data_IF_232574513605
#
_entry.id   IF_232574513605
#
_cell.length_a   1.000
_cell.length_b   1.000
_cell.length_c   1.000
_cell.angle_alpha   90.00
_cell.angle_beta   90.00
_cell.angle_gamma   90.00
#
_symmetry.space_group_name_H-M   'P 1'
#
loop_
_entity.id
_entity.type
_entity.pdbx_description
1 polymer ?
#
# COMPACT_ATOMS: atom_id res chain seq x y z
N UNK A 1 -8.13 -8.48 17.06
CA UNK A 1 -8.45 -7.08 16.24
C UNK A 1 -8.97 -5.92 16.74
N UNK A 2 -9.01 -4.63 16.42
CA UNK A 2 -10.01 -3.59 17.12
C UNK A 2 -10.99 -3.08 15.91
N UNK A 3 -12.13 -2.65 17.24
CA UNK A 3 -13.22 -2.04 15.86
C UNK A 3 -13.75 -0.82 16.75
N UNK A 4 -13.52 0.40 16.61
CA UNK A 4 -13.89 1.81 16.74
C UNK A 4 -15.24 1.74 15.88
N UNK A 5 -16.08 1.90 16.88
CA UNK A 5 -17.04 2.49 15.88
C UNK A 5 -18.70 3.27 16.61
N UNK A 6 -18.97 3.81 15.76
CA UNK A 6 -19.77 5.73 16.01
C UNK A 6 -21.53 5.11 15.89
N UNK A 7 -22.00 4.17 16.85
CA UNK A 7 -22.73 3.35 16.94
C UNK A 7 -24.45 4.43 17.10
N UNK A 8 -24.16 5.63 17.33
CA UNK A 8 -25.45 6.78 17.54
C UNK A 8 -25.39 6.96 15.56
N UNK A 9 -23.95 6.72 15.04
CA UNK A 9 -24.22 7.17 13.53
C UNK A 9 -24.45 6.17 12.60
N UNK A 10 -24.03 5.29 12.72
CA UNK A 10 -23.90 4.24 12.00
C UNK A 10 -24.22 2.57 12.27
N UNK A 11 -25.30 2.15 11.58
CA UNK A 11 -26.03 1.07 11.64
C UNK A 11 -24.36 -0.26 11.92
N UNK A 12 -25.09 -1.01 13.09
CA UNK A 12 -24.46 -2.32 14.09
C UNK A 12 -24.37 -3.52 12.85
N UNK A 13 -25.02 -3.17 12.02
CA UNK A 13 -24.97 -4.57 10.30
C UNK A 13 -24.20 -4.34 9.72
N UNK A 14 -23.45 -2.70 9.56
CA UNK A 14 -22.17 -2.25 8.61
C UNK A 14 -20.72 -3.17 9.33
N UNK A 15 -21.12 -2.79 11.11
CA UNK A 15 -19.91 -3.42 11.70
C UNK A 15 -19.72 -4.74 11.55
N UNK A 16 -21.27 -5.53 11.66
CA UNK A 16 -20.65 -6.94 11.30
C UNK A 16 -20.12 -7.35 9.98
N UNK A 17 -20.45 -6.58 9.00
CA UNK A 17 -20.06 -6.93 7.46
C UNK A 17 -18.31 -6.58 8.12
N UNK A 18 -17.61 -5.55 8.25
CA UNK A 18 -16.98 -5.20 8.52
C UNK A 18 -15.55 -6.45 9.25
N UNK A 19 -16.70 -7.28 10.66
CA UNK A 19 -15.63 -8.10 10.75
C UNK A 19 -16.01 -9.35 10.30
N UNK A 20 -17.06 -9.82 9.24
CA UNK A 20 -17.04 -11.21 8.38
C UNK A 20 -16.31 -10.44 7.28
N UNK A 21 -15.80 -9.80 6.92
CA UNK A 21 -14.96 -9.40 5.84
C UNK A 21 -13.47 -9.88 6.58
N UNK A 22 -12.96 -9.08 7.78
CA UNK A 22 -12.00 -9.50 8.29
C UNK A 22 -11.59 -11.07 8.70
N UNK A 23 -12.71 -12.06 9.04
CA UNK A 23 -12.98 -13.21 9.32
C UNK A 23 -12.63 -14.07 7.77
N UNK A 24 -13.01 -13.79 6.58
CA UNK A 24 -13.03 -14.60 5.74
C UNK A 24 -11.10 -14.14 4.84
N UNK A 25 -10.61 -12.94 5.09
CA UNK A 25 -9.26 -12.37 4.75
C UNK A 25 -8.47 -12.96 5.66
N UNK A 26 -8.79 -13.51 7.34
CA UNK A 26 -8.07 -14.55 7.58
C UNK A 26 -8.16 -16.14 7.35
N UNK A 27 -9.10 -16.28 6.88
CA UNK A 27 -9.70 -17.71 6.76
C UNK A 27 -8.82 -17.91 5.54
N UNK A 28 -8.87 -16.67 4.41
CA UNK A 28 -7.75 -17.31 3.13
C UNK A 28 -6.33 -17.40 3.84
N UNK A 29 -5.70 -16.76 4.66
CA UNK A 29 -4.92 -16.60 4.68
C UNK A 29 -4.13 -17.79 5.79
N UNK A 30 -5.11 -18.56 6.30
CA UNK A 30 -4.87 -20.00 7.19
C UNK A 30 -5.00 -19.49 8.58
N UNK A 31 -5.34 -18.67 8.91
CA UNK A 31 -4.78 -18.01 10.26
C UNK A 31 -6.35 -17.73 11.25
N UNK A 32 -6.77 -18.27 12.33
CA UNK A 32 -7.69 -17.52 12.68
C UNK A 32 -7.90 -16.32 13.37
N UNK A 33 -9.05 -15.97 13.43
CA UNK A 33 -9.45 -14.37 14.05
C UNK A 33 -9.44 -14.51 15.43
N UNK A 34 -8.42 -14.42 16.60
CA UNK A 34 -7.86 -15.25 17.71
C UNK A 34 -9.30 -14.36 18.63
N UNK A 35 -9.51 -12.60 18.42
CA UNK A 35 -10.54 -12.07 19.08
C UNK A 35 -10.01 -10.73 18.88
N UNK A 36 -10.62 -9.60 20.05
CA UNK A 36 -10.36 -8.24 19.59
C UNK A 36 -11.41 -7.71 20.80
N UNK A 37 -11.40 -6.42 20.51
CA UNK A 37 -12.49 -5.22 21.59
C UNK A 37 -12.75 -4.46 20.46
N UNK A 38 -13.50 -4.17 20.99
CA UNK A 38 -15.12 -2.93 20.28
C UNK A 38 -14.99 -1.85 21.37
N UNK A 39 -14.97 -0.25 20.72
CA UNK A 39 -14.93 0.72 21.59
C UNK A 39 -15.66 1.82 21.11
N UNK A 40 -16.89 2.36 21.88
CA UNK A 40 -17.44 3.05 21.14
C UNK A 40 -16.81 4.28 20.05
N UNK A 41 -16.56 4.79 19.07
CA UNK A 41 -15.76 6.13 18.61
C UNK A 41 -16.79 7.36 17.76
N UNK A 42 -16.28 8.28 17.42
CA UNK A 42 -16.46 8.96 16.45
C UNK A 42 -16.40 8.76 15.48
N UNK A 43 -15.51 7.98 14.81
CA UNK A 43 -15.58 7.89 13.42
C UNK A 43 -15.41 6.07 13.26
N UNK A 44 -15.66 5.37 12.31
CA UNK A 44 -15.29 4.19 12.09
C UNK A 44 -14.06 3.58 12.20
N UNK A 45 -13.08 2.73 13.24
CA UNK A 45 -11.89 2.68 12.84
C UNK A 45 -11.95 0.87 13.13
N UNK A 46 -10.98 0.44 11.95
CA UNK A 46 -10.89 -0.92 12.22
C UNK A 46 -9.17 -1.09 11.85
N UNK A 47 -8.71 -2.32 12.54
CA UNK A 47 -7.55 -2.93 12.44
C UNK A 47 -6.96 -4.38 13.14
N UNK A 48 -6.07 -5.05 12.47
CA UNK A 48 -5.83 -6.27 12.60
C UNK A 48 -4.27 -6.37 13.13
N UNK A 49 -4.48 -6.45 14.33
CA UNK A 49 -2.81 -7.02 15.09
C UNK A 49 -2.37 -8.63 14.98
N UNK A 50 -1.37 -8.65 13.88
CA UNK A 50 -1.16 -10.15 13.36
C UNK A 50 0.41 -10.64 13.90
N UNK A 51 0.51 -11.24 13.87
CA UNK A 51 1.86 -11.94 14.48
C UNK A 51 1.98 -13.19 14.25
N UNK A 52 3.13 -13.25 13.96
CA UNK A 52 3.81 -14.69 13.37
C UNK A 52 4.91 -15.09 13.17
N UNK A 53 5.51 -16.28 12.49
CA UNK A 53 7.13 -17.14 13.11
C UNK A 53 7.72 -16.78 11.57
N UNK A 54 8.66 -16.48 11.83
CA UNK A 54 9.55 -16.65 10.67
C UNK A 54 11.07 -17.06 11.13
N UNK A 55 11.77 -18.10 10.32
CA UNK A 55 12.66 -18.81 10.24
C UNK A 55 13.70 -17.33 10.52
N UNK A 56 14.58 -17.16 11.39
CA UNK A 56 15.86 -16.18 10.68
C UNK A 56 16.55 -16.05 9.28
N UNK A 57 16.98 -17.22 8.49
CA UNK A 57 17.34 -17.47 7.57
C UNK A 57 16.12 -16.98 6.34
N UNK A 58 14.92 -16.80 6.56
CA UNK A 58 13.87 -16.64 5.63
C UNK A 58 13.90 -14.76 6.05
N UNK A 59 14.30 -14.16 7.08
CA UNK A 59 13.76 -12.95 7.17
C UNK A 59 14.30 -12.03 6.73
N UNK A 60 13.70 -11.19 5.79
CA UNK A 60 14.15 -10.21 4.83
C UNK A 60 13.81 -8.71 5.12
N UNK A 61 15.08 -7.94 5.96
CA UNK A 61 14.89 -6.75 6.48
C UNK A 61 14.49 -5.72 4.93
N UNK A 62 14.28 -4.27 5.64
CA UNK A 62 14.45 -3.40 4.19
C UNK A 62 15.36 -2.70 4.07
N UNK A 63 16.28 -2.33 4.86
CA UNK A 63 18.16 -1.71 4.92
C UNK A 63 19.19 -2.86 4.78
N UNK A 64 18.54 -4.15 3.97
CA UNK A 64 19.94 -5.18 3.36
C UNK A 64 19.92 -5.69 1.92
N UNK A 65 19.74 -4.60 1.22
CA UNK A 65 19.46 -3.97 -0.22
C UNK A 65 21.20 -3.73 -0.43
N UNK A 66 21.63 -4.27 -1.77
CA UNK A 66 23.10 -4.24 -2.08
C UNK A 66 23.15 -3.87 -3.44
N UNK A 67 23.81 -2.74 -4.22
CA UNK A 67 24.26 -1.83 -5.12
C UNK A 67 24.28 -3.43 -6.05
N UNK A 68 23.54 -2.81 -7.28
CA UNK A 68 23.34 -4.18 -8.19
C UNK A 68 21.94 -4.69 -8.24
N UNK A 69 21.40 -4.96 -7.25
CA UNK A 69 20.19 -5.78 -7.03
C UNK A 69 19.12 -4.89 -7.63
N UNK A 70 18.28 -5.51 -8.33
CA UNK A 70 17.14 -5.76 -9.08
C UNK A 70 15.68 -5.33 -8.76
N UNK A 71 15.03 -4.05 -8.64
CA UNK A 71 13.52 -3.92 -7.64
C UNK A 71 12.84 -4.48 -8.47
N UNK A 72 11.76 -5.01 -7.80
CA UNK A 72 10.27 -5.93 -8.19
C UNK A 72 9.31 -5.12 -6.99
N UNK A 73 8.25 -4.93 -8.08
CA UNK A 73 6.86 -4.33 -7.58
C UNK A 73 5.76 -5.38 -7.65
N UNK A 74 5.32 -5.90 -6.64
CA UNK A 74 4.69 -7.15 -6.81
C UNK A 74 2.93 -7.27 -7.23
N UNK A 75 2.89 -5.75 -6.45
CA UNK A 75 1.03 -5.19 -7.14
C UNK A 75 0.98 -4.00 -8.18
N UNK A 76 0.14 -3.15 -9.00
CA UNK A 76 0.71 -2.09 -8.94
C UNK A 76 0.11 -1.08 -8.46
N UNK A 77 0.98 0.05 -8.85
CA UNK A 77 0.39 1.45 -8.07
C UNK A 77 -0.95 1.90 -7.91
N UNK A 78 -1.74 3.27 -7.27
CA UNK A 78 -2.60 3.83 -7.67
C UNK A 78 -4.16 3.44 -6.61
N UNK A 79 -3.62 2.73 -5.60
CA UNK A 79 -4.74 3.18 -4.77
C UNK A 79 -5.44 4.22 -4.24
N UNK A 80 -4.35 5.13 -3.36
CA UNK A 80 -4.73 6.27 -3.00
C UNK A 80 -5.52 7.13 -3.95
N UNK A 81 -5.43 7.09 -5.30
CA UNK A 81 -5.61 7.70 -6.19
C UNK A 81 -7.31 7.38 -6.44
N UNK A 82 -7.07 6.03 -6.19
CA UNK A 82 -8.75 5.26 -6.55
C UNK A 82 -9.95 5.33 -5.51
N UNK A 83 -8.94 5.36 -4.45
CA UNK A 83 -10.02 5.43 -3.08
C UNK A 83 -10.23 7.17 -2.86
N UNK A 84 -9.79 7.96 -3.68
CA UNK A 84 -9.91 9.54 -3.85
C UNK A 84 -11.29 9.46 -4.03
N UNK A 85 -10.34 8.71 -5.34
CA UNK A 85 -11.82 9.64 -6.69
C UNK A 85 -13.20 8.54 -6.03
N UNK A 86 -13.28 7.67 -5.62
CA UNK A 86 -14.07 7.14 -4.73
C UNK A 86 -15.11 7.97 -3.50
N UNK A 87 -14.27 7.85 -2.80
CA UNK A 87 -14.25 9.20 -1.74
C UNK A 87 -15.22 10.36 -2.39
N UNK A 88 -15.06 11.36 -3.49
CA UNK A 88 -15.57 12.32 -4.46
C UNK A 88 -16.53 11.51 -5.32
N UNK A 89 -16.77 10.48 -5.17
CA UNK A 89 -18.03 9.99 -5.99
C UNK A 89 -17.54 10.37 -7.43
N UNK A 90 -16.16 10.11 -8.03
CA UNK A 90 -15.89 10.19 -9.44
C UNK A 90 -15.38 8.79 -10.17
N UNK A 91 -15.20 7.78 -8.84
CA UNK A 91 -15.00 6.67 -9.48
C UNK A 91 -15.89 5.67 -10.77
N UNK A 92 -15.13 5.32 -11.86
CA UNK A 92 -16.07 3.97 -12.36
C UNK A 92 -16.05 3.09 -11.76
N UNK A 93 -16.90 2.28 -11.98
CA UNK A 93 -17.94 0.85 -11.31
C UNK A 93 -16.63 -0.16 -11.78
N UNK A 94 -16.17 -0.26 -12.95
CA UNK A 94 -14.94 -1.08 -13.58
C UNK A 94 -13.79 -0.69 -12.41
N UNK A 95 -13.30 0.55 -12.27
CA UNK A 95 -12.36 0.78 -11.67
C UNK A 95 -12.68 0.63 -9.78
N UNK A 96 -13.84 0.45 -9.49
CA UNK A 96 -13.81 -0.11 -7.93
C UNK A 96 -13.70 -1.40 -7.90
N UNK A 97 -13.54 -2.17 -8.35
CA UNK A 97 -13.48 -3.52 -9.06
C UNK A 97 -12.29 -3.57 -8.66
N UNK A 98 -11.72 -2.93 -9.95
CA UNK A 98 -9.90 -2.96 -9.64
C UNK A 98 -8.78 -2.65 -7.95
N UNK A 99 -9.62 -1.54 -7.39
CA UNK A 99 -9.72 -1.07 -6.28
C UNK A 99 -9.57 -2.48 -5.43
N UNK A 100 -10.69 -2.50 -5.03
CA UNK A 100 -11.39 -3.83 -4.46
C UNK A 100 -10.19 -5.05 -4.59
N UNK A 101 -9.93 -5.42 -5.48
CA UNK A 101 -9.24 -6.85 -5.71
C UNK A 101 -7.96 -6.32 -5.28
N UNK A 102 -7.75 -5.29 -5.72
CA UNK A 102 -5.66 -4.78 -4.97
C UNK A 102 -5.84 -4.68 -3.75
N UNK A 103 -6.67 -4.31 -2.95
CA UNK A 103 -6.75 -3.84 -1.69
C UNK A 103 -6.88 -5.43 -0.86
N UNK A 104 -8.04 -6.24 -1.62
CA UNK A 104 -8.19 -7.25 -0.61
C UNK A 104 -7.17 -8.50 -0.84
N UNK A 105 -6.20 -8.67 -2.33
CA UNK A 105 -5.15 -9.44 -2.18
C UNK A 105 -4.28 -9.45 -1.00
N UNK A 106 -4.21 -10.55 -0.37
CA UNK A 106 -3.13 -10.99 0.39
C UNK A 106 -1.47 -10.80 -0.17
N UNK A 107 -0.93 -10.17 0.30
CA UNK A 107 0.65 -10.32 0.08
C UNK A 107 1.44 -11.49 0.58
N UNK A 108 0.32 -12.62 0.43
CA UNK A 108 1.21 -13.79 0.36
C UNK A 108 2.24 -14.41 0.30
N UNK A 109 2.68 -14.02 -1.35
CA UNK A 109 3.84 -13.78 -2.05
C UNK A 109 4.80 -13.15 -1.42
N UNK A 110 4.76 -12.45 -0.42
CA UNK A 110 5.96 -12.12 0.32
C UNK A 110 6.70 -13.70 1.29
N UNK A 111 5.92 -14.68 1.61
CA UNK A 111 6.16 -15.55 2.25
C UNK A 111 7.04 -16.61 1.30
N UNK A 112 6.91 -16.99 0.24
CA UNK A 112 7.76 -17.55 -0.87
C UNK A 112 8.78 -16.64 -1.11
N UNK A 113 9.03 -15.11 -1.60
CA UNK A 113 9.76 -14.55 -1.84
C UNK A 113 10.87 -14.32 -0.21
N UNK A 114 10.40 -14.66 0.82
CA UNK A 114 11.56 -14.83 1.80
C UNK A 114 12.31 -15.87 1.92
N UNK A 115 12.05 -16.97 1.29
CA UNK A 115 12.48 -18.44 1.23
C UNK A 115 13.14 -18.29 0.28
N UNK A 116 13.62 -17.29 -0.57
CA UNK A 116 14.47 -17.22 -1.93
C UNK A 116 15.62 -16.48 -1.43
N UNK A 117 16.88 -17.16 -1.98
CA UNK A 117 18.17 -16.47 -1.83
C UNK A 117 18.08 -15.66 -2.21
N UNK A 118 18.20 -15.58 -3.64
CA UNK A 118 18.55 -13.96 -4.14
C UNK A 118 17.49 -12.69 -3.87
N UNK A 119 16.67 -12.96 -2.71
CA UNK A 119 15.42 -11.60 -2.85
C UNK A 119 16.74 -11.41 -1.10
N UNK A 120 17.38 -10.48 -1.43
CA UNK A 120 18.48 -9.42 -0.54
C UNK A 120 17.57 -8.69 0.53
N UNK A 121 16.49 -7.65 0.05
CA UNK A 121 15.42 -7.14 0.57
C UNK A 121 14.43 -7.14 0.60
N UNK A 122 13.41 -6.80 1.77
CA UNK A 122 11.67 -6.46 1.12
C UNK A 122 11.29 -5.45 2.16
N UNK A 123 10.49 -4.44 1.93
CA UNK A 123 9.08 -4.08 2.55
C UNK A 123 8.03 -4.08 2.20
N UNK A 124 6.89 -3.48 2.20
CA UNK A 124 5.78 -3.15 2.05
C UNK A 124 5.76 -1.78 1.55
N UNK A 125 4.97 -1.52 0.31
CA UNK A 125 4.62 -0.22 0.23
C UNK A 125 3.02 0.45 0.75
N UNK A 126 3.24 1.32 1.50
CA UNK A 126 1.86 1.26 2.35
C UNK A 126 1.46 3.22 2.20
N UNK A 127 1.48 3.64 3.50
CA UNK A 127 0.68 5.50 3.37
C UNK A 127 1.86 6.31 2.60
N UNK A 128 3.20 5.38 3.09
CA UNK A 128 4.32 7.02 2.76
C UNK A 128 4.60 6.84 0.87
N UNK A 129 3.86 5.60 -0.05
CA UNK A 129 3.86 5.44 -1.13
C UNK A 129 4.94 4.96 -1.89
N UNK A 130 5.13 4.45 -2.84
CA UNK A 130 6.13 3.83 -3.37
C UNK A 130 8.01 4.85 -3.21
N UNK A 131 7.63 6.20 -3.49
CA UNK A 131 9.15 6.87 -2.69
C UNK A 131 9.41 6.75 -1.81
N UNK A 132 8.50 7.01 -0.70
CA UNK A 132 8.74 6.91 0.77
C UNK A 132 9.53 5.90 1.39
N UNK A 133 8.85 4.81 0.45
CA UNK A 133 9.54 3.35 1.17
C UNK A 133 10.76 2.96 0.61
N UNK A 134 11.12 3.83 -0.73
CA UNK A 134 11.97 3.18 -1.62
C UNK A 134 13.28 3.95 -0.94
N UNK A 135 13.18 4.81 -0.41
CA UNK A 135 14.21 6.09 -0.02
C UNK A 135 14.52 5.47 1.41
N UNK A 136 13.59 5.33 2.28
CA UNK A 136 14.07 4.35 3.44
C UNK A 136 14.71 3.18 3.26
N UNK A 137 14.28 2.24 2.19
CA UNK A 137 15.45 1.17 1.92
C UNK A 137 16.42 1.36 1.22
N UNK A 138 16.76 2.65 0.56
CA UNK A 138 17.85 3.05 0.07
C UNK A 138 19.00 3.75 1.33
N UNK A 139 18.11 4.19 2.10
CA UNK A 139 19.12 4.98 2.85
C UNK A 139 19.22 4.13 4.02
N UNK A 140 18.70 3.28 4.44
CA UNK A 140 19.25 2.04 5.16
C UNK A 140 20.20 0.93 5.35
N UNK A 141 20.39 1.14 3.42
CA UNK A 141 21.57 -0.04 2.72
C UNK A 141 22.46 0.92 2.21
N UNK A 142 22.78 2.65 2.36
CA UNK A 142 23.55 3.21 1.87
C UNK A 142 23.47 3.44 0.63
N UNK A 143 22.66 3.27 -0.31
CA UNK A 143 22.51 2.95 -1.56
C UNK A 143 21.63 3.89 -2.15
N UNK A 144 21.35 4.54 -3.54
CA UNK A 144 20.64 5.07 -4.46
C UNK A 144 19.73 3.79 -5.36
N UNK A 145 18.58 4.24 -5.69
CA UNK A 145 17.61 3.64 -6.58
C UNK A 145 17.02 4.29 -7.75
N UNK A 146 17.52 3.46 -8.42
CA UNK A 146 17.12 4.04 -10.00
C UNK A 146 15.73 3.32 -10.64
N UNK A 147 14.86 4.13 -10.69
CA UNK A 147 13.36 3.52 -11.58
C UNK A 147 13.41 3.67 -12.82
N UNK A 148 13.30 2.75 -13.72
CA UNK A 148 12.55 3.38 -15.05
C UNK A 148 10.90 3.61 -14.79
N UNK A 149 10.66 4.53 -15.10
CA UNK A 149 9.21 5.37 -14.44
C UNK A 149 8.27 4.51 -15.70
N UNK A 150 9.12 4.77 -16.73
CA UNK A 150 7.58 3.97 -17.89
C UNK A 150 7.26 2.59 -18.11
N UNK A 151 8.23 2.01 -17.06
CA UNK A 151 7.58 0.28 -16.70
C UNK A 151 6.92 -0.17 -15.67
N UNK A 152 6.95 1.16 -14.70
CA UNK A 152 6.23 1.38 -13.67
C UNK A 152 4.69 0.39 -13.79
N UNK A 153 4.39 -1.06 -12.64
CA UNK A 153 2.74 -1.28 -12.94
C UNK A 153 1.86 -0.38 -12.37
N UNK A 154 0.89 0.40 -12.76
CA UNK A 154 -0.09 1.25 -12.94
C UNK A 154 -1.28 0.51 -12.94
N UNK A 155 -2.47 0.62 -11.58
CA UNK A 155 -3.42 0.15 -11.85
C UNK A 155 -4.55 0.97 -12.92
N UNK A 156 -5.02 -0.20 -13.49
CA UNK A 156 -6.14 0.29 -14.54
C UNK A 156 -6.92 1.46 -14.20
N UNK A 157 -7.36 2.65 -14.78
CA UNK A 157 -7.90 3.39 -14.95
C UNK A 157 -7.17 4.88 -14.12
N UNK A 158 -6.04 4.86 -13.13
CA UNK A 158 -5.42 5.78 -12.18
C UNK A 158 -4.61 7.14 -12.80
N UNK A 159 -4.11 6.68 -14.34
CA UNK A 159 -4.01 7.60 -15.01
C UNK A 159 -4.65 8.54 -15.62
N UNK A 160 -6.10 8.18 -15.71
CA UNK A 160 -7.37 9.12 -16.29
C UNK A 160 -7.93 10.17 -14.93
N UNK A 161 -7.54 9.48 -13.70
CA UNK A 161 -7.94 10.49 -12.31
C UNK A 161 -6.37 11.28 -12.29
N UNK A 162 -5.57 11.58 -12.59
CA UNK A 162 -4.09 11.49 -12.29
C UNK A 162 -3.71 12.98 -12.99
N UNK A 163 -5.01 13.01 -14.38
CA UNK A 163 -5.34 13.61 -15.39
C UNK A 163 -5.75 15.11 -15.01
N UNK A 164 -7.25 14.26 -14.30
CA UNK A 164 -7.93 15.35 -13.02
C UNK A 164 -7.70 15.71 -12.06
N UNK A 165 -6.13 15.46 -11.68
CA UNK A 165 -5.61 16.04 -10.41
C UNK A 165 -6.50 15.77 -9.28
N UNK A 166 -6.95 14.25 -9.20
CA UNK A 166 -7.57 14.10 -8.17
C UNK A 166 -6.56 12.48 -7.62
N UNK A 167 -5.78 12.98 -6.38
CA UNK A 167 -5.07 12.52 -5.82
C UNK A 167 -5.36 12.71 -4.31
N UNK A 168 -4.93 11.62 -3.29
CA UNK A 168 -5.05 12.29 -1.59
C UNK A 168 -4.42 13.48 -1.24
N UNK A 169 -4.77 14.53 -0.57
CA UNK A 169 -3.71 14.98 0.29
C UNK A 169 -2.81 14.67 1.02
N UNK A 170 -2.41 13.24 1.54
CA UNK A 170 -1.34 12.50 1.75
C UNK A 170 -0.35 12.45 0.42
N UNK A 171 -0.39 12.65 -0.47
CA UNK A 171 0.40 12.58 -1.72
C UNK A 171 1.18 14.06 -1.58
N UNK A 172 0.82 14.79 -1.36
CA UNK A 172 1.24 16.30 -1.19
C UNK A 172 2.01 16.45 -0.15
N UNK A 173 1.92 15.76 0.94
CA UNK A 173 2.71 15.82 2.41
C UNK A 173 3.85 14.79 2.48
N UNK A 174 3.86 13.65 1.40
CA UNK A 174 4.84 12.29 1.04
C UNK A 174 5.90 13.15 0.49
N UNK A 175 5.38 13.73 -0.77
CA UNK A 175 6.24 14.46 -1.91
C UNK A 175 7.20 15.84 -0.82
N UNK A 176 6.40 16.30 -0.38
CA UNK A 176 7.00 17.55 0.71
C UNK A 176 8.29 16.89 1.70
N UNK A 177 7.97 15.87 1.93
CA UNK A 177 9.16 14.99 2.61
C UNK A 177 10.51 14.48 2.33
N UNK A 178 9.77 13.56 1.01
CA UNK A 178 10.92 13.18 0.61
C UNK A 178 11.57 13.89 -0.96
N UNK A 179 11.08 14.99 -1.70
CA UNK A 179 11.40 15.44 -2.76
C UNK A 179 12.73 15.67 -3.00
N UNK A 180 13.06 16.28 -1.62
CA UNK A 180 14.90 16.90 -1.26
C UNK A 180 15.43 15.66 -2.26
N UNK A 181 15.32 14.46 -1.68
CA UNK A 181 15.81 13.17 -1.86
C UNK A 181 15.54 12.46 -3.20
N UNK A 182 15.05 13.37 -4.14
CA UNK A 182 14.52 12.59 -5.22
C UNK A 182 14.95 13.34 -6.35
N UNK A 183 15.36 12.83 -7.85
CA UNK A 183 15.51 13.57 -8.99
C UNK A 183 15.17 12.97 -10.01
N UNK A 184 14.35 13.84 -11.00
CA UNK A 184 14.13 13.29 -12.30
C UNK A 184 14.99 13.79 -13.57
N UNK A 185 15.23 12.72 -14.48
CA UNK A 185 15.74 12.52 -15.59
C UNK A 185 14.97 13.39 -16.85
N UNK A 186 15.47 13.29 -18.23
CA UNK A 186 15.04 14.19 -19.31
C UNK A 186 13.83 12.96 -19.47
N UNK A 187 12.77 13.29 -20.22
CA UNK A 187 12.00 12.07 -20.44
C UNK A 187 10.75 12.04 -19.24
N UNK A 188 10.99 12.24 -18.43
CA UNK A 188 9.88 11.92 -17.21
C UNK A 188 8.68 12.69 -17.23
N UNK A 189 7.34 12.30 -17.06
CA UNK A 189 6.90 13.54 -17.04
C UNK A 189 6.22 13.57 -16.03
N UNK A 190 6.91 14.47 -15.31
CA UNK A 190 7.11 15.01 -13.74
C UNK A 190 5.96 15.01 -13.02
N UNK A 191 4.89 15.75 -13.34
CA UNK A 191 3.63 15.92 -13.00
C UNK A 191 2.90 14.80 -12.85
N UNK A 192 3.23 13.72 -13.65
CA UNK A 192 2.36 12.65 -13.66
C UNK A 192 3.27 11.63 -12.30
N UNK A 193 4.44 11.34 -12.15
CA UNK A 193 5.26 11.27 -11.30
C UNK A 193 4.89 11.63 -10.25
N UNK A 194 5.36 12.91 -9.97
CA UNK A 194 5.16 13.92 -8.46
C UNK A 194 3.40 13.02 -7.84
N UNK A 195 2.62 13.01 -8.86
CA UNK A 195 1.69 12.68 -8.19
C UNK A 195 1.28 11.30 -7.77
N UNK A 196 2.10 9.88 -8.74
CA UNK A 196 1.77 8.62 -8.31
C UNK A 196 2.71 8.16 -7.20
N UNK A 197 4.51 8.95 -7.34
CA UNK A 197 5.10 8.17 -6.78
C UNK A 197 5.16 7.87 -5.49
N UNK A 198 4.49 9.35 -4.88
CA UNK A 198 4.12 9.15 -3.49
C UNK A 198 2.89 8.94 -2.94
N UNK A 199 2.07 8.91 -4.22
CA UNK A 199 0.49 8.05 -3.51
C UNK A 199 0.51 7.01 -2.65
N UNK A 200 -0.30 6.95 -1.71
CA UNK A 200 -0.60 5.87 -0.31
C UNK A 200 -1.15 4.91 -1.10
N UNK A 201 -0.68 3.37 -0.77
CA UNK A 201 -1.21 2.04 -1.78
C UNK A 201 -1.66 1.69 0.12
#
# INVERSE_FOLDING_TARGET
>A
AILGWPVEKLPVELAQKVLDGSRKICEEAGIPLAGGHSIDSAEPIFGLAVTGLVDIKNLKKNNTAKAGDVLFLTKPLGVGVLSTAQKRGLIKDEHVRVMISQMTQLNKVGEALGKMEGVTAMTDVTGFGLLGHLIEMAEGCNCAAEINYATLPVAEGVREYLTQRIVPDATYRNWNSYSTKTGFEKGVNVMEAFNLLPDPQ
#
